data_IF_700095944496
#
_entry.id   IF_700095944496
#
_cell.length_a   1.000
_cell.length_b   1.000
_cell.length_c   1.000
_cell.angle_alpha   90.00
_cell.angle_beta   90.00
_cell.angle_gamma   90.00
#
_symmetry.space_group_name_H-M   'P 1'
#
loop_
_entity.id
_entity.type
_entity.pdbx_description
1 polymer ?
#
# COMPACT_ATOMS: atom_id res chain seq x y z
N UNK A 1 -32.29 -15.70 -52.04
CA UNK A 1 -31.85 -15.95 -50.46
C UNK A 1 -30.66 -15.01 -50.15
N UNK A 2 -30.69 -14.38 -49.59
CA UNK A 2 -29.62 -13.35 -48.84
C UNK A 2 -29.39 -13.88 -47.09
N UNK A 3 -28.24 -14.36 -46.93
CA UNK A 3 -27.98 -14.41 -45.84
C UNK A 3 -27.29 -13.43 -45.35
N UNK A 4 -27.95 -13.01 -44.13
CA UNK A 4 -26.91 -11.84 -43.40
C UNK A 4 -26.24 -12.69 -42.42
N UNK A 5 -24.92 -12.42 -42.18
CA UNK A 5 -24.20 -12.45 -41.64
C UNK A 5 -23.62 -11.51 -40.67
N UNK A 6 -24.79 -11.67 -39.52
CA UNK A 6 -24.79 -10.84 -38.31
C UNK A 6 -23.26 -10.92 -37.37
N UNK A 7 -22.34 -9.76 -37.51
CA UNK A 7 -20.89 -10.00 -37.05
C UNK A 7 -21.14 -9.53 -35.66
N UNK A 8 -21.03 -10.40 -34.92
CA UNK A 8 -21.20 -10.08 -33.27
C UNK A 8 -19.83 -9.26 -32.86
N UNK A 9 -19.93 -7.95 -33.03
CA UNK A 9 -18.84 -7.01 -32.52
C UNK A 9 -18.86 -7.31 -30.60
N UNK A 10 -18.08 -8.33 -30.49
CA UNK A 10 -18.37 -8.35 -28.48
C UNK A 10 -16.73 -7.13 -27.91
N UNK A 11 -17.80 -5.94 -27.62
CA UNK A 11 -16.70 -5.07 -26.85
C UNK A 11 -15.79 -5.33 -25.68
N UNK A 12 -14.73 -5.91 -26.04
CA UNK A 12 -13.94 -6.02 -24.79
C UNK A 12 -14.02 -4.95 -23.95
N UNK A 13 -14.64 -5.12 -22.72
CA UNK A 13 -14.03 -3.81 -21.72
C UNK A 13 -13.14 -3.89 -21.44
N UNK A 14 -12.07 -3.46 -21.57
CA UNK A 14 -11.32 -3.53 -20.70
C UNK A 14 -11.40 -2.60 -19.50
N UNK A 15 -12.03 -3.21 -18.50
CA UNK A 15 -11.96 -2.80 -17.36
C UNK A 15 -10.28 -3.15 -16.73
N UNK A 16 -9.76 -1.80 -16.50
CA UNK A 16 -8.58 -1.51 -15.84
C UNK A 16 -8.95 -1.50 -14.82
N UNK A 17 -8.20 -2.57 -14.35
CA UNK A 17 -7.93 -2.40 -12.66
C UNK A 17 -7.39 -1.04 -11.94
N UNK A 18 -7.87 0.04 -11.54
CA UNK A 18 -7.14 1.17 -11.04
C UNK A 18 -6.99 0.55 -9.24
N UNK A 19 -6.34 0.29 -9.28
CA UNK A 19 -5.98 0.49 -7.70
C UNK A 19 -4.72 -0.85 -6.77
N UNK A 20 -4.81 -1.55 -5.98
CA UNK A 20 -4.38 -2.30 -5.55
C UNK A 20 -5.20 -3.58 -6.15
N UNK A 21 -4.41 -4.82 -7.02
CA UNK A 21 -4.66 -5.95 -7.37
C UNK A 21 -3.91 -6.79 -6.43
N UNK A 22 -4.28 -8.30 -5.76
CA UNK A 22 -3.82 -9.47 -4.75
C UNK A 22 -2.78 -10.18 -5.65
N UNK A 23 -2.73 -10.27 -6.62
CA UNK A 23 -1.74 -10.87 -7.34
C UNK A 23 -0.61 -10.52 -7.91
N UNK A 24 -0.92 -9.19 -8.34
CA UNK A 24 -0.16 -8.01 -9.16
C UNK A 24 0.97 -7.02 -8.95
N UNK A 25 -0.14 -6.19 -7.84
CA UNK A 25 0.62 -5.61 -7.04
C UNK A 25 1.88 -5.63 -6.58
N UNK A 26 2.80 -4.71 -6.40
CA UNK A 26 4.18 -4.41 -5.39
C UNK A 26 3.46 -4.91 -4.05
N UNK A 27 4.47 -5.71 -3.25
CA UNK A 27 4.35 -6.11 -1.73
C UNK A 27 5.27 -6.28 -0.95
N UNK A 28 5.49 -5.97 0.33
CA UNK A 28 6.72 -6.11 0.59
C UNK A 28 6.02 -6.62 2.10
N UNK A 29 7.20 -7.60 2.84
CA UNK A 29 6.55 -8.22 4.63
C UNK A 29 7.91 -8.06 4.71
N UNK A 30 7.81 -7.26 6.27
CA UNK A 30 9.13 -7.44 7.03
C UNK A 30 8.45 -7.34 8.31
N UNK A 31 9.14 -7.69 9.39
CA UNK A 31 9.63 -6.70 10.63
C UNK A 31 10.38 -6.46 11.23
N UNK A 32 9.26 -5.35 12.29
CA UNK A 32 10.59 -4.15 12.96
C UNK A 32 10.97 -4.58 14.41
N UNK A 33 12.12 -4.33 15.28
CA UNK A 33 11.85 -4.40 16.71
C UNK A 33 11.42 -3.22 17.28
N UNK A 34 10.09 -2.93 16.50
CA UNK A 34 9.02 -1.64 17.26
C UNK A 34 8.26 -1.61 17.73
N UNK A 35 7.42 -1.36 19.10
CA UNK A 35 6.46 -1.27 19.52
C UNK A 35 4.83 -1.05 18.32
N UNK A 36 3.82 -1.74 18.10
CA UNK A 36 2.74 -2.17 17.49
C UNK A 36 2.40 -0.34 17.65
N UNK A 37 1.46 0.55 18.73
CA UNK A 37 1.61 1.71 18.43
C UNK A 37 2.27 2.69 17.65
N UNK A 38 3.75 2.55 17.92
CA UNK A 38 4.93 3.38 17.19
C UNK A 38 4.94 2.96 15.81
N UNK A 39 4.88 2.02 15.63
CA UNK A 39 4.65 1.16 13.84
C UNK A 39 3.33 1.88 13.61
N UNK A 40 2.59 2.17 14.15
CA UNK A 40 1.01 2.13 13.25
C UNK A 40 0.90 4.15 13.24
N UNK A 41 1.42 4.73 13.89
CA UNK A 41 1.79 5.75 13.84
C UNK A 41 2.76 6.55 12.57
N UNK A 42 4.16 5.81 12.83
CA UNK A 42 4.61 6.05 11.48
C UNK A 42 4.08 5.55 10.08
N UNK A 43 3.36 4.77 10.23
CA UNK A 43 2.50 4.49 9.08
C UNK A 43 1.95 5.97 8.34
N UNK A 44 1.04 5.99 9.18
CA UNK A 44 -0.16 7.28 9.66
C UNK A 44 0.55 8.31 8.67
N UNK A 45 2.02 8.63 9.84
CA UNK A 45 2.70 9.61 8.90
C UNK A 45 3.18 10.09 7.88
N UNK A 46 4.22 8.27 7.37
CA UNK A 46 4.31 8.14 6.48
C UNK A 46 3.50 8.23 4.75
N UNK A 47 2.00 7.77 5.22
CA UNK A 47 1.07 7.94 4.17
C UNK A 47 0.56 9.18 4.18
N UNK A 48 0.45 9.98 4.97
CA UNK A 48 0.40 11.40 4.95
C UNK A 48 1.35 12.37 4.19
N UNK A 49 2.51 12.01 4.47
CA UNK A 49 3.69 13.12 3.88
C UNK A 49 3.78 12.47 2.39
N UNK A 50 3.87 11.10 2.21
CA UNK A 50 4.29 11.00 0.53
C UNK A 50 3.77 10.04 -0.07
N UNK A 51 2.00 9.56 0.00
CA UNK A 51 0.71 9.59 -0.63
C UNK A 51 -0.29 9.77 -0.63
N UNK A 52 -0.75 10.86 0.12
CA UNK A 52 -1.61 11.70 0.22
C UNK A 52 -1.79 12.80 -1.02
N UNK A 53 -0.70 13.09 -1.37
CA UNK A 53 -0.63 14.68 -2.85
C UNK A 53 -1.47 15.51 -1.63
N UNK A 54 -0.80 15.81 -1.15
CA UNK A 54 -1.16 17.01 -0.19
C UNK A 54 -2.45 17.13 0.59
N UNK A 55 -3.18 15.69 0.62
CA UNK A 55 -4.55 15.62 1.10
C UNK A 55 -5.01 15.43 -0.12
N UNK A 56 -4.95 15.32 -1.31
CA UNK A 56 -5.84 14.95 -2.64
C UNK A 56 -6.46 12.96 -2.19
N UNK A 57 -5.52 12.40 -2.19
CA UNK A 57 -6.17 11.04 -1.61
C UNK A 57 -6.15 10.99 -0.36
N UNK A 58 -7.25 10.67 -0.03
CA UNK A 58 -7.64 10.99 1.24
C UNK A 58 -6.77 9.61 2.12
N UNK A 59 -5.89 9.39 2.92
CA UNK A 59 -5.67 8.17 4.02
C UNK A 59 -6.56 8.16 4.90
N UNK A 60 -6.85 7.09 4.95
CA UNK A 60 -7.64 6.24 6.00
C UNK A 60 -7.22 5.30 7.29
N UNK A 61 -7.26 5.47 8.42
CA UNK A 61 -6.75 4.27 9.25
C UNK A 61 -7.71 3.00 10.17
N UNK A 62 -7.33 2.24 11.04
CA UNK A 62 -8.12 1.25 11.50
C UNK A 62 -7.00 0.74 12.30
N UNK A 63 -7.62 0.59 14.21
CA UNK A 63 -6.42 -0.07 14.87
C UNK A 63 -7.62 -1.03 15.77
N UNK A 64 -7.37 -1.71 16.56
CA UNK A 64 -7.71 -2.86 17.15
C UNK A 64 -6.31 -3.39 18.13
N UNK A 65 -6.58 -2.66 19.29
CA UNK A 65 -5.51 -2.67 20.54
C UNK A 65 -5.78 -4.07 21.16
N UNK A 66 -6.83 -4.56 21.18
CA UNK A 66 -7.36 -5.63 21.55
C UNK A 66 -6.80 -6.93 20.72
N UNK A 67 -6.74 -7.18 19.77
CA UNK A 67 -6.19 -8.13 18.61
C UNK A 67 -4.95 -7.54 18.23
N UNK A 68 -4.11 -6.43 18.49
CA UNK A 68 -2.91 -6.18 17.85
C UNK A 68 -2.74 -6.34 16.58
N UNK A 69 -3.78 -5.75 15.61
CA UNK A 69 -3.59 -5.48 15.07
C UNK A 69 -4.17 -3.89 14.06
N UNK A 70 -3.70 -3.59 12.89
CA UNK A 70 -3.92 -2.33 12.44
C UNK A 70 -4.02 -2.00 10.76
N UNK A 71 -4.04 -1.23 10.49
CA UNK A 71 -4.38 -0.95 8.96
C UNK A 71 -4.36 0.67 8.53
N UNK A 72 -3.49 1.26 7.77
CA UNK A 72 -3.50 2.45 6.92
C UNK A 72 -3.29 1.93 5.68
N UNK A 73 -4.28 2.96 5.09
CA UNK A 73 -4.54 2.81 3.47
C UNK A 73 -4.98 3.95 2.91
N UNK A 74 -4.88 4.45 1.73
CA UNK A 74 -4.96 5.50 1.03
C UNK A 74 -5.99 5.12 -0.31
N UNK A 75 -6.53 5.80 -0.72
CA UNK A 75 -7.90 5.83 -1.27
C UNK A 75 -7.60 6.68 -2.45
N UNK A 76 -8.50 6.44 -3.53
CA UNK A 76 -8.86 7.35 -4.63
C UNK A 76 -9.91 8.35 -4.17
N UNK A 77 -9.88 9.60 -4.87
CA UNK A 77 -10.64 10.63 -4.48
C UNK A 77 -12.13 10.15 -4.01
N UNK A 78 -12.12 9.02 -4.99
CA UNK A 78 -14.34 8.42 -5.11
C UNK A 78 -14.22 7.19 -3.50
N UNK A 79 -13.38 6.93 -2.86
CA UNK A 79 -12.48 6.48 -1.65
C UNK A 79 -12.76 5.14 -1.97
N UNK A 80 -13.42 4.26 -2.92
CA UNK A 80 -13.71 2.87 -3.12
C UNK A 80 -12.37 2.02 -3.58
N UNK A 81 -11.39 2.77 -3.86
CA UNK A 81 -10.38 2.30 -4.51
C UNK A 81 -9.38 2.39 -3.85
N UNK A 82 -8.21 0.98 -3.14
CA UNK A 82 -7.15 1.68 -2.85
C UNK A 82 -6.23 1.54 -3.41
N UNK A 83 -4.99 2.77 -3.37
CA UNK A 83 -3.58 2.86 -3.99
C UNK A 83 -2.42 2.33 -3.19
N UNK A 84 -2.51 2.53 -2.06
CA UNK A 84 -1.61 1.92 -1.32
C UNK A 84 -2.28 1.19 0.48
N UNK A 85 -1.45 0.15 1.16
CA UNK A 85 -2.32 -0.37 2.12
C UNK A 85 -1.14 -0.61 3.03
N UNK A 86 -0.93 -0.67 4.17
CA UNK A 86 -0.09 -1.14 5.19
C UNK A 86 -0.84 -2.01 6.41
N UNK A 87 -1.12 -3.42 6.38
CA UNK A 87 -1.40 -4.37 7.54
C UNK A 87 -0.48 -4.15 8.30
N UNK A 88 -0.69 -4.17 9.66
CA UNK A 88 0.40 -4.32 10.95
C UNK A 88 -0.21 -5.00 11.88
N UNK A 89 0.87 -5.49 12.38
CA UNK A 89 0.57 -6.83 13.48
C UNK A 89 1.48 -6.87 14.62
N UNK A 90 1.40 -6.52 15.94
CA UNK A 90 1.41 -6.79 16.91
C UNK A 90 2.14 -8.63 17.01
N UNK A 91 3.52 -8.95 17.31
CA UNK A 91 4.23 -9.99 17.65
C UNK A 91 4.97 -9.73 18.90
N UNK A 92 4.54 -9.08 19.87
CA UNK A 92 5.23 -8.95 21.12
C UNK A 92 5.34 -7.70 21.54
N UNK A 93 5.97 -7.36 22.63
CA UNK A 93 5.46 -5.71 22.92
C UNK A 93 6.60 -4.94 22.23
N UNK A 94 8.24 -5.42 21.64
CA UNK A 94 8.53 -4.49 20.90
C UNK A 94 9.21 -5.11 19.21
N UNK A 95 8.00 -6.10 19.03
CA UNK A 95 8.54 -6.80 17.69
C UNK A 95 7.27 -6.23 16.70
N UNK A 96 7.30 -6.00 15.40
CA UNK A 96 5.83 -5.84 14.51
C UNK A 96 6.13 -6.08 13.46
N UNK A 97 5.16 -6.62 12.54
CA UNK A 97 5.10 -7.39 11.75
C UNK A 97 4.13 -6.57 10.72
N UNK A 98 4.98 -6.17 9.68
CA UNK A 98 4.50 -4.97 8.15
C UNK A 98 4.45 -5.39 7.22
N UNK A 99 3.18 -5.47 6.50
CA UNK A 99 2.97 -6.34 5.26
C UNK A 99 2.63 -4.81 4.56
N UNK A 100 2.84 -4.69 3.64
CA UNK A 100 2.42 -2.89 2.41
C UNK A 100 2.48 -3.55 1.00
N UNK A 101 1.40 -3.04 0.45
CA UNK A 101 0.69 -3.49 -0.80
C UNK A 101 0.52 -2.11 -1.70
N UNK A 102 1.23 -1.78 -2.44
CA UNK A 102 0.83 -0.58 -3.43
C UNK A 102 0.82 -0.52 -4.69
N UNK A 103 -0.29 0.33 -5.76
CA UNK A 103 -0.48 0.05 -7.02
C UNK A 103 0.05 -0.26 -7.77
N UNK A 104 1.47 0.13 -7.60
CA UNK A 104 2.89 -0.54 -8.61
C UNK A 104 3.33 0.88 -9.56
N UNK A 105 2.24 2.10 -9.50
CA UNK A 105 2.82 3.33 -10.25
C UNK A 105 2.99 4.69 -8.75
N UNK A 106 3.63 5.71 -9.54
CA UNK A 106 3.89 7.12 -9.62
C UNK A 106 4.22 7.11 -7.55
N UNK A 107 3.36 7.51 -6.92
CA UNK A 107 4.01 7.41 -5.42
C UNK A 107 4.17 6.23 -4.91
N UNK A 108 2.89 5.83 -4.91
CA UNK A 108 2.61 4.35 -4.94
C UNK A 108 3.54 3.33 -5.89
N UNK A 109 5.13 3.27 -5.58
CA UNK A 109 5.76 2.44 -6.35
C UNK A 109 6.00 1.69 -5.75
N UNK A 110 6.90 0.36 -6.31
CA UNK A 110 7.47 -0.24 -5.55
C UNK A 110 9.03 0.22 -4.62
N UNK A 111 9.62 1.36 -5.64
CA UNK A 111 10.42 2.05 -4.31
C UNK A 111 9.96 3.18 -3.19
N UNK A 112 8.24 3.20 -3.09
CA UNK A 112 8.04 3.76 -1.83
C UNK A 112 7.96 2.72 -1.05
N UNK A 113 7.86 1.22 -1.09
CA UNK A 113 7.79 0.28 -0.31
C UNK A 113 9.39 -0.04 0.46
N UNK A 114 10.28 0.40 -0.07
CA UNK A 114 11.47 0.79 0.42
C UNK A 114 11.97 1.63 1.37
N UNK A 115 10.98 2.75 1.08
CA UNK A 115 11.40 4.11 2.04
C UNK A 115 10.09 3.59 2.62
N UNK A 116 9.39 2.94 3.12
CA UNK A 116 8.21 2.73 4.14
C UNK A 116 9.01 2.04 4.89
N UNK A 117 9.93 0.82 4.70
CA UNK A 117 10.51 0.02 5.26
C UNK A 117 11.73 0.51 6.09
N UNK A 118 12.50 1.76 5.84
CA UNK A 118 13.31 2.73 6.66
C UNK A 118 12.55 3.76 7.67
N UNK A 119 11.28 3.82 7.52
CA UNK A 119 10.43 5.15 8.20
C UNK A 119 10.17 4.07 9.23
N UNK A 120 9.50 2.87 8.61
CA UNK A 120 9.31 1.81 9.99
C UNK A 120 10.33 1.75 11.00
N UNK A 121 11.25 1.62 10.26
CA UNK A 121 12.93 1.27 11.20
C UNK A 121 13.04 2.35 11.92
N UNK A 122 13.39 3.80 11.56
CA UNK A 122 13.84 4.56 12.06
C UNK A 122 12.94 6.47 12.44
N UNK A 123 11.85 6.02 11.80
CA UNK A 123 10.95 6.97 12.46
C UNK A 123 10.70 8.35 12.09
N UNK A 124 11.61 8.65 10.85
CA UNK A 124 11.66 9.74 10.00
C UNK A 124 10.83 9.53 8.67
N UNK A 125 9.45 10.11 8.56
CA UNK A 125 8.90 10.04 7.27
C UNK A 125 9.81 10.66 6.08
N UNK A 126 9.71 9.58 5.08
CA UNK A 126 10.69 9.95 3.81
C UNK A 126 9.69 9.74 2.75
N UNK A 127 10.09 10.19 1.59
CA UNK A 127 9.39 9.64 0.22
C UNK A 127 10.46 8.66 -0.62
N UNK A 128 11.82 8.90 0.05
CA UNK A 128 12.61 8.11 -1.30
C UNK A 128 13.49 7.25 -0.71
N UNK A 129 13.74 5.97 -0.55
CA UNK A 129 14.56 4.92 0.09
C UNK A 129 15.98 5.76 -0.07
N UNK A 130 16.93 6.14 1.18
CA UNK A 130 18.00 6.26 1.43
C UNK A 130 19.39 4.89 1.23
N UNK A 131 18.36 4.04 1.44
CA UNK A 131 19.38 2.72 1.50
C UNK A 131 18.93 1.81 0.32
N UNK A 132 20.05 1.34 -0.25
CA UNK A 132 19.97 0.56 -1.54
C UNK A 132 20.03 -1.00 -1.30
N UNK A 133 18.08 -1.51 -1.41
CA UNK A 133 17.89 -2.86 -1.03
C UNK A 133 18.74 -3.50 -1.82
N UNK A 134 19.92 -4.60 -0.63
CA UNK A 134 20.59 -5.70 -0.92
C UNK A 134 19.42 -6.85 -1.88
N UNK A 135 20.28 -7.03 -3.04
CA UNK A 135 19.34 -7.62 -3.84
C UNK A 135 19.67 -8.96 -3.07
N UNK A 136 18.69 -10.25 -3.37
CA UNK A 136 19.01 -11.38 -3.02
C UNK A 136 20.08 -12.09 -3.89
N UNK A 137 20.86 -12.79 -3.29
CA UNK A 137 21.47 -13.27 -4.07
C UNK A 137 21.05 -14.89 -4.48
#
# INVERSE_FOLDING_TARGET
MKRHWFTLICPILLSGCLGINPTSSPKDSFTVPVAFQEVFARAQAQAKECWSADGEFPVKSSIDQASGSARVWVTGVLGSTHYAQVDIRSLGERNTEVVATVMGVNMWSRASLSALHEVMQFGVPTCSSYMPRAVPR
#
